data_IF_616957563083
#
_entry.id   IF_616957563083
#
_cell.length_a   1.000
_cell.length_b   1.000
_cell.length_c   1.000
_cell.angle_alpha   90.00
_cell.angle_beta   90.00
_cell.angle_gamma   90.00
#
_symmetry.space_group_name_H-M   'P 1'
#
loop_
_entity.id
_entity.type
_entity.pdbx_description
1 polymer ?
#
# COMPACT_ATOMS: atom_id res chain seq x y z
N UNK A 1 -12.33 34.44 -61.64
CA UNK A 1 -11.05 34.66 -61.13
C UNK A 1 -11.00 34.06 -59.74
N UNK A 2 -12.39 33.70 -58.59
CA UNK A 2 -11.94 33.59 -57.50
C UNK A 2 -12.01 32.33 -56.72
N UNK A 3 -12.28 31.24 -57.70
CA UNK A 3 -11.81 30.04 -57.48
C UNK A 3 -11.03 29.08 -56.81
N UNK A 4 -9.53 29.64 -57.83
CA UNK A 4 -8.81 28.94 -57.54
C UNK A 4 -7.69 29.06 -56.31
N UNK A 5 -8.28 29.77 -55.71
CA UNK A 5 -7.35 30.27 -53.89
C UNK A 5 -8.59 29.97 -52.87
N UNK A 6 -9.92 28.95 -53.10
CA UNK A 6 -10.57 28.45 -51.72
C UNK A 6 -9.41 28.15 -50.94
N UNK A 7 -8.58 26.93 -50.85
CA UNK A 7 -7.79 26.74 -49.98
C UNK A 7 -7.11 27.43 -48.89
N UNK A 8 -6.80 28.60 -49.55
CA UNK A 8 -6.44 29.67 -48.53
C UNK A 8 -7.25 30.40 -47.36
N UNK A 9 -8.77 30.32 -48.11
CA UNK A 9 -9.60 31.07 -47.50
C UNK A 9 -10.04 29.79 -46.49
N UNK A 10 -10.21 28.72 -46.41
CA UNK A 10 -10.55 27.40 -45.27
C UNK A 10 -9.10 27.64 -44.81
N UNK A 11 -8.24 27.84 -44.55
CA UNK A 11 -7.12 27.86 -43.89
C UNK A 11 -7.03 28.53 -42.66
N UNK A 12 -6.68 27.80 -41.33
CA UNK A 12 -6.25 28.74 -40.05
C UNK A 12 -5.50 29.81 -40.37
N UNK A 13 -5.60 30.85 -39.29
CA UNK A 13 -4.46 31.99 -39.58
C UNK A 13 -3.49 31.82 -39.36
N UNK A 14 -2.97 31.02 -38.27
CA UNK A 14 -1.60 30.47 -37.80
C UNK A 14 -1.12 29.42 -39.27
N UNK A 15 -1.57 28.54 -39.77
CA UNK A 15 -0.95 28.06 -40.67
C UNK A 15 -0.92 28.93 -41.85
N UNK A 16 -1.48 30.21 -42.25
CA UNK A 16 -1.33 30.98 -43.73
C UNK A 16 0.05 32.06 -43.08
N UNK A 17 0.00 32.24 -41.53
CA UNK A 17 1.30 33.03 -41.35
C UNK A 17 2.68 32.17 -41.02
N UNK A 18 2.63 30.70 -41.15
CA UNK A 18 3.59 29.96 -41.15
C UNK A 18 4.00 29.91 -42.88
N UNK A 19 2.89 29.49 -43.56
CA UNK A 19 3.23 29.19 -44.87
C UNK A 19 3.88 30.36 -45.52
N UNK A 20 3.31 32.53 -45.33
CA UNK A 20 4.21 32.51 -45.16
C UNK A 20 5.80 33.16 -45.31
N UNK A 21 5.79 32.65 -44.02
CA UNK A 21 7.49 32.66 -43.37
C UNK A 21 8.04 31.57 -44.23
N UNK A 22 7.68 30.58 -44.54
CA UNK A 22 8.30 29.62 -44.82
C UNK A 22 8.31 30.13 -46.60
N UNK A 23 7.26 31.07 -47.42
CA UNK A 23 7.72 31.84 -48.61
C UNK A 23 8.61 33.20 -48.17
N UNK A 24 9.45 32.65 -47.56
CA UNK A 24 10.44 34.03 -47.05
C UNK A 24 9.54 35.22 -47.13
N UNK A 25 8.20 35.27 -46.64
CA UNK A 25 7.69 36.73 -46.64
C UNK A 25 7.64 37.43 -45.72
N UNK A 26 7.49 38.19 -45.63
CA UNK A 26 7.34 39.77 -44.58
C UNK A 26 6.21 39.61 -43.56
N UNK A 27 5.59 38.83 -42.87
CA UNK A 27 4.53 38.96 -42.50
C UNK A 27 4.76 38.91 -40.56
N UNK A 28 3.73 39.62 -40.15
CA UNK A 28 3.84 39.85 -38.69
C UNK A 28 2.03 39.37 -38.47
N UNK A 29 1.72 38.99 -36.38
CA UNK A 29 1.02 37.90 -36.12
C UNK A 29 -0.08 38.89 -35.99
N UNK A 30 0.51 40.38 -36.14
CA UNK A 30 -1.34 41.60 -35.91
C UNK A 30 -1.68 41.56 -37.56
N UNK A 31 -1.14 40.96 -38.76
CA UNK A 31 -1.88 40.93 -40.17
C UNK A 31 -3.09 40.29 -40.25
N UNK A 32 -4.00 40.65 -41.20
CA UNK A 32 -5.23 39.95 -41.35
C UNK A 32 -5.35 39.03 -41.95
N UNK A 33 -6.17 37.74 -42.26
CA UNK A 33 -6.51 36.78 -42.94
C UNK A 33 -6.21 37.45 -44.51
N UNK A 34 -6.72 38.02 -44.70
CA UNK A 34 -7.20 39.15 -46.38
C UNK A 34 -5.75 39.44 -46.43
N UNK A 35 -5.14 40.33 -45.40
CA UNK A 35 -3.75 41.13 -45.72
C UNK A 35 -2.41 39.93 -46.34
N UNK A 36 -2.64 38.44 -45.49
CA UNK A 36 -1.88 37.26 -45.74
C UNK A 36 -2.05 36.29 -46.99
N UNK A 37 -3.35 36.06 -47.06
CA UNK A 37 -3.39 36.32 -48.74
C UNK A 37 -3.57 36.94 -49.89
N UNK A 38 -3.26 38.06 -50.03
CA UNK A 38 -3.01 38.68 -50.60
C UNK A 38 -1.47 38.81 -51.19
N UNK A 39 -0.91 39.13 -49.80
CA UNK A 39 0.74 39.15 -49.75
C UNK A 39 1.53 37.57 -50.36
N UNK A 40 0.78 36.34 -50.20
CA UNK A 40 0.99 35.20 -50.59
C UNK A 40 0.79 35.25 -52.18
N UNK A 41 -0.37 35.57 -52.53
CA UNK A 41 -0.73 35.67 -54.08
C UNK A 41 -0.49 36.95 -55.23
N UNK A 42 0.44 37.64 -54.66
CA UNK A 42 0.83 38.80 -55.31
C UNK A 42 2.69 38.79 -55.38
N UNK A 43 2.68 37.74 -54.78
CA UNK A 43 4.16 37.08 -54.67
C UNK A 43 4.47 36.71 -56.12
N UNK A 44 6.04 37.51 -57.24
CA UNK A 44 6.23 36.98 -58.25
C UNK A 44 6.35 35.20 -58.36
N UNK A 45 6.61 34.38 -57.30
CA UNK A 45 7.13 33.47 -57.37
C UNK A 45 5.77 32.56 -56.67
N UNK A 46 4.46 33.20 -56.92
CA UNK A 46 3.05 32.24 -56.37
C UNK A 46 3.06 31.10 -57.28
N UNK A 47 3.09 29.82 -56.50
CA UNK A 47 2.73 28.43 -57.41
C UNK A 47 1.72 27.85 -56.71
N UNK A 48 0.36 27.99 -57.46
CA UNK A 48 -0.39 27.51 -56.51
C UNK A 48 -0.53 26.23 -56.13
N UNK A 49 0.37 25.24 -56.99
CA UNK A 49 0.37 23.36 -56.67
C UNK A 49 0.92 23.24 -55.79
N UNK A 50 2.76 24.25 -55.78
CA UNK A 50 3.02 24.27 -54.48
C UNK A 50 2.73 25.07 -53.16
N UNK A 51 1.63 26.29 -52.90
CA UNK A 51 1.65 26.22 -52.32
C UNK A 51 0.79 26.11 -51.17
N UNK A 52 -0.11 25.26 -52.27
CA UNK A 52 -1.12 23.90 -51.53
C UNK A 52 -1.15 22.66 -51.08
N UNK A 53 0.76 22.04 -51.63
CA UNK A 53 1.40 20.93 -51.00
C UNK A 53 1.81 21.57 -49.82
N UNK A 54 2.67 22.69 -49.70
CA UNK A 54 2.86 23.55 -48.36
C UNK A 54 2.35 23.62 -47.22
N UNK A 55 1.13 24.19 -47.74
CA UNK A 55 0.30 24.24 -46.30
C UNK A 55 -0.57 23.14 -46.05
N UNK A 56 -0.58 22.13 -47.11
CA UNK A 56 -0.96 21.00 -46.49
C UNK A 56 0.01 19.92 -45.83
N UNK A 57 1.21 19.98 -45.99
CA UNK A 57 2.35 19.99 -44.96
C UNK A 57 1.96 20.31 -43.59
N UNK A 58 1.99 21.75 -43.58
CA UNK A 58 1.85 22.61 -42.47
C UNK A 58 0.54 21.99 -41.46
N UNK A 59 -0.51 21.51 -42.28
CA UNK A 59 -1.72 21.16 -41.77
C UNK A 59 -1.45 19.75 -41.17
N UNK A 60 -0.81 18.90 -41.74
CA UNK A 60 -0.70 17.64 -41.28
C UNK A 60 0.36 17.79 -40.05
N UNK A 61 1.50 18.47 -40.21
CA UNK A 61 2.20 18.40 -38.98
C UNK A 61 1.76 19.24 -37.54
N UNK A 62 0.84 20.12 -37.88
CA UNK A 62 0.14 20.60 -36.98
C UNK A 62 -0.82 19.90 -35.75
N UNK A 63 -1.98 18.84 -36.99
CA UNK A 63 -2.55 18.07 -36.97
C UNK A 63 -1.67 16.91 -35.93
N UNK A 64 -0.72 16.16 -36.13
CA UNK A 64 0.15 15.33 -35.81
C UNK A 64 0.56 15.99 -34.51
N UNK A 65 1.16 16.64 -34.43
CA UNK A 65 1.80 17.77 -32.84
C UNK A 65 0.26 17.40 -31.61
N UNK A 66 -0.77 18.03 -32.36
CA UNK A 66 -1.97 18.11 -31.85
C UNK A 66 -2.18 16.54 -30.88
N UNK A 67 -2.21 15.48 -31.59
CA UNK A 67 -2.38 14.06 -31.69
C UNK A 67 -1.20 13.93 -30.60
N UNK A 68 -0.04 14.09 -30.69
CA UNK A 68 1.19 13.89 -29.90
C UNK A 68 0.96 14.29 -28.71
N UNK A 69 0.30 15.58 -28.56
CA UNK A 69 0.54 16.03 -27.25
C UNK A 69 -1.06 15.55 -26.24
N UNK A 70 -1.57 15.07 -27.13
CA UNK A 70 -3.36 14.56 -26.65
C UNK A 70 -2.74 13.62 -26.12
N UNK A 71 -1.96 12.71 -27.05
CA UNK A 71 -1.99 11.24 -26.83
C UNK A 71 -0.66 11.41 -25.64
N UNK A 72 -0.09 12.19 -25.52
CA UNK A 72 0.77 11.90 -23.93
C UNK A 72 0.29 12.67 -22.77
N UNK A 73 -0.69 13.68 -23.04
CA UNK A 73 -1.87 13.97 -21.53
C UNK A 73 -2.51 13.16 -21.23
N UNK A 74 -3.24 12.02 -22.10
CA UNK A 74 -4.09 11.00 -21.75
C UNK A 74 -2.83 9.84 -21.12
N UNK A 75 -1.40 9.52 -21.46
CA UNK A 75 -0.58 8.83 -21.07
C UNK A 75 -0.35 9.27 -19.36
N UNK A 76 -0.15 10.31 -19.39
CA UNK A 76 0.16 11.33 -18.47
C UNK A 76 -1.09 11.13 -17.23
N UNK A 77 -1.92 10.99 -17.23
CA UNK A 77 -3.36 11.00 -16.78
C UNK A 77 -3.38 9.66 -16.21
N UNK A 78 -3.38 8.41 -17.25
CA UNK A 78 -3.09 7.18 -16.90
C UNK A 78 -2.24 6.60 -15.81
N UNK A 79 -1.11 7.43 -15.71
CA UNK A 79 -0.06 6.99 -15.27
C UNK A 79 -0.29 7.51 -13.57
N UNK A 80 -0.99 8.63 -13.54
CA UNK A 80 -1.64 9.43 -12.51
C UNK A 80 -2.83 8.32 -11.59
N UNK A 81 -3.42 7.97 -12.32
CA UNK A 81 -4.38 7.38 -11.63
C UNK A 81 -3.61 5.79 -11.00
N UNK A 82 -2.70 5.26 -12.19
CA UNK A 82 -2.21 4.35 -11.66
C UNK A 82 -1.25 4.27 -10.55
N UNK A 83 -0.51 5.22 -10.15
CA UNK A 83 0.19 6.05 -9.01
C UNK A 83 -0.57 5.79 -7.57
N UNK A 84 -1.93 6.21 -7.88
CA UNK A 84 -2.94 6.72 -7.09
C UNK A 84 -3.37 5.18 -6.33
N UNK A 85 -3.85 4.61 -7.14
CA UNK A 85 -3.93 3.10 -6.97
C UNK A 85 -3.25 2.42 -6.55
N UNK A 86 -1.79 2.32 -7.15
CA UNK A 86 -0.55 1.75 -6.07
C UNK A 86 -0.13 2.51 -4.33
N UNK A 87 -0.54 3.81 -4.59
CA UNK A 87 -0.98 4.35 -3.18
C UNK A 87 -1.97 3.82 -2.31
N UNK A 88 -2.98 4.09 -2.12
CA UNK A 88 -4.20 3.40 -1.88
C UNK A 88 -4.22 1.64 -1.58
N UNK A 89 -3.39 1.03 -2.54
CA UNK A 89 -3.28 -0.41 -2.10
C UNK A 89 -2.43 -0.44 -1.11
N UNK A 90 -1.36 0.46 -1.10
CA UNK A 90 -0.29 0.07 0.28
C UNK A 90 -0.56 0.61 1.39
N UNK A 91 -1.98 1.69 1.66
CA UNK A 91 -2.23 2.15 2.51
C UNK A 91 -3.20 0.97 2.92
N UNK A 92 -3.88 0.58 2.70
CA UNK A 92 -4.99 -0.63 2.94
C UNK A 92 -4.30 -1.25 3.61
N UNK A 93 -2.90 -2.21 2.84
CA UNK A 93 -2.06 -3.00 3.19
C UNK A 93 -0.94 -2.98 4.36
N UNK A 94 -0.64 -1.49 5.06
CA UNK A 94 -0.16 -1.07 5.72
C UNK A 94 -1.30 -0.91 7.24
N UNK A 95 -2.23 -0.60 6.89
CA UNK A 95 -3.67 -0.22 7.62
C UNK A 95 -4.26 -1.64 8.29
N UNK A 96 -4.06 -2.94 7.79
CA UNK A 96 -4.21 -4.47 7.28
C UNK A 96 -3.22 -4.64 8.36
N UNK A 97 -2.08 -4.49 8.28
CA UNK A 97 -1.26 -5.02 8.97
C UNK A 97 -1.05 -4.70 10.79
N UNK A 98 -1.30 -3.31 10.65
CA UNK A 98 -1.66 -2.43 11.74
C UNK A 98 -2.50 -2.85 12.88
N UNK A 99 -3.94 -3.23 12.23
CA UNK A 99 -5.23 -3.66 13.04
C UNK A 99 -4.61 -5.27 13.32
N UNK A 100 -3.84 -6.04 12.74
CA UNK A 100 -3.49 -7.57 12.77
C UNK A 100 -2.51 -7.27 14.08
N UNK A 101 -1.30 -6.66 14.08
CA UNK A 101 -0.36 -6.25 14.99
C UNK A 101 -1.31 -6.34 16.45
N UNK A 102 -2.12 -5.17 16.58
CA UNK A 102 -3.03 -4.64 17.57
C UNK A 102 -3.80 -5.72 18.04
N UNK A 103 -4.42 -6.53 17.36
CA UNK A 103 -5.36 -7.74 17.68
C UNK A 103 -4.52 -8.97 18.26
N UNK A 104 -2.82 -9.31 17.41
CA UNK A 104 -2.12 -10.07 18.40
C UNK A 104 -1.67 -9.88 19.71
N UNK A 105 -1.90 -8.31 19.67
CA UNK A 105 -1.10 -7.64 21.02
C UNK A 105 -2.05 -7.72 22.65
N UNK A 106 -3.82 -7.45 21.91
CA UNK A 106 -4.40 -7.83 22.59
C UNK A 106 -4.58 -9.05 23.20
N UNK A 107 -4.59 -10.46 22.27
CA UNK A 107 -4.82 -11.36 22.51
C UNK A 107 -3.55 -12.00 23.42
N UNK A 108 -1.98 -11.03 23.39
CA UNK A 108 -1.18 -11.75 24.46
C UNK A 108 -1.39 -11.20 25.37
N UNK A 109 -2.36 -9.70 25.56
CA UNK A 109 -2.32 -8.93 26.54
C UNK A 109 -3.22 -10.16 27.87
N UNK A 110 -4.53 -10.09 27.06
CA UNK A 110 -5.50 -11.37 27.67
C UNK A 110 -4.56 -12.48 28.36
N UNK A 111 -3.80 -13.43 27.24
CA UNK A 111 -3.43 -14.36 28.04
C UNK A 111 -2.29 -14.18 29.57
N UNK A 112 -1.57 -13.31 29.26
CA UNK A 112 -0.67 -12.60 30.53
C UNK A 112 -1.41 -12.62 31.40
N UNK A 113 -3.00 -11.64 31.81
CA UNK A 113 -3.65 -11.68 32.52
C UNK A 113 -3.84 -12.36 33.35
N UNK A 114 -4.62 -13.72 32.37
CA UNK A 114 -5.27 -14.99 32.37
C UNK A 114 -4.14 -15.88 33.21
N UNK A 115 -3.20 -16.34 32.84
CA UNK A 115 -1.71 -16.55 33.41
C UNK A 115 -1.09 -15.88 35.12
N UNK A 116 -1.40 -14.43 34.79
CA UNK A 116 -1.02 -13.69 35.95
C UNK A 116 -2.21 -13.71 37.30
N UNK A 117 -3.52 -14.45 36.78
CA UNK A 117 -4.39 -14.57 37.70
C UNK A 117 -4.55 -16.07 38.35
N UNK A 118 -4.34 -17.06 37.35
CA UNK A 118 -3.95 -18.49 38.05
C UNK A 118 -3.14 -18.22 38.76
N UNK A 119 -1.99 -17.54 38.53
CA UNK A 119 -0.70 -17.64 39.50
C UNK A 119 -1.21 -17.67 41.31
N UNK A 120 -1.97 -16.16 40.80
CA UNK A 120 -2.33 -15.34 42.23
C UNK A 120 -3.71 -16.41 42.58
N UNK A 121 -4.18 -17.64 42.25
CA UNK A 121 -5.29 -18.19 42.58
C UNK A 121 -4.11 -19.51 43.57
N UNK A 122 -3.40 -20.20 42.92
CA UNK A 122 -1.94 -21.10 42.81
C UNK A 122 -1.92 -20.60 44.63
N UNK A 123 -1.10 -19.13 44.19
CA UNK A 123 -0.54 -18.70 45.69
C UNK A 123 -1.34 -18.68 46.82
N UNK A 124 -2.45 -18.41 46.79
CA UNK A 124 -3.68 -17.88 47.79
C UNK A 124 -4.09 -19.34 47.92
N UNK A 125 -4.44 -20.13 47.43
CA UNK A 125 -4.46 -21.94 47.92
C UNK A 125 -3.78 -22.51 48.62
N UNK A 126 -1.88 -22.15 47.98
CA UNK A 126 -1.51 -22.75 49.21
C UNK A 126 -1.22 -21.84 49.88
N UNK A 127 -1.30 -20.58 50.37
CA UNK A 127 -1.82 -19.71 51.83
C UNK A 127 -2.77 -20.40 52.74
N UNK A 128 -3.52 -20.86 52.22
CA UNK A 128 -4.78 -21.18 52.89
C UNK A 128 -4.66 -22.93 53.11
N UNK A 129 -4.11 -23.70 52.34
CA UNK A 129 -3.53 -25.08 53.15
C UNK A 129 -2.59 -24.73 53.93
N UNK A 130 -1.49 -23.89 53.86
CA UNK A 130 -0.49 -24.07 55.08
C UNK A 130 -1.21 -23.19 56.42
N UNK A 131 -2.13 -22.23 56.69
CA UNK A 131 -3.22 -21.93 57.14
C UNK A 131 -4.17 -23.11 58.25
N UNK A 132 -4.58 -23.83 57.08
CA UNK A 132 -5.29 -25.18 57.66
C UNK A 132 -4.38 -26.17 58.63
N UNK A 133 -3.11 -26.21 58.08
CA UNK A 133 -2.21 -27.03 58.36
C UNK A 133 -1.75 -26.88 59.75
N UNK A 134 -1.82 -25.36 60.06
CA UNK A 134 -1.35 -24.40 61.48
C UNK A 134 -2.17 -25.00 62.59
N UNK A 135 -3.38 -24.31 62.04
CA UNK A 135 -5.29 -24.34 62.69
C UNK A 135 -5.00 -26.55 62.85
N UNK A 136 -4.69 -27.36 62.37
CA UNK A 136 -4.93 -28.72 62.57
C UNK A 136 -3.68 -29.25 63.30
N UNK A 137 -2.49 -28.60 63.19
CA UNK A 137 -1.46 -28.86 63.88
C UNK A 137 -2.01 -28.43 65.92
N UNK A 138 -2.54 -27.52 65.58
CA UNK A 138 -2.90 -26.33 66.99
C UNK A 138 -3.90 -27.21 67.23
N UNK A 139 -5.07 -27.93 66.95
CA UNK A 139 -5.92 -28.68 66.82
C UNK A 139 -5.84 -30.42 67.45
N UNK A 140 -5.08 -30.65 66.91
CA UNK A 140 -4.19 -32.24 67.51
C UNK A 140 -4.16 -32.07 68.97
N UNK A 141 -5.17 -32.87 69.62
CA UNK A 141 -5.21 -33.18 71.05
C UNK A 141 -3.95 -34.06 71.30
N UNK A 142 -3.65 -33.98 72.54
CA UNK A 142 -2.09 -34.82 72.67
C UNK A 142 -2.90 -36.60 72.73
N UNK A 143 -2.89 -37.17 71.93
CA UNK A 143 -3.47 -38.76 71.70
C UNK A 143 -2.92 -38.95 73.34
N UNK A 144 -3.94 -39.04 74.40
CA UNK A 144 -2.98 -39.63 75.77
C UNK A 144 -2.56 -41.18 75.36
N UNK A 145 -1.79 -41.26 75.60
CA UNK A 145 -0.70 -42.16 75.45
C UNK A 145 -1.03 -43.45 75.86
N UNK A 146 -2.00 -44.46 74.95
CA UNK A 146 -1.76 -45.69 74.90
C UNK A 146 -0.81 -46.30 75.22
N UNK A 147 -0.72 -46.90 76.10
CA UNK A 147 0.24 -47.93 76.39
C UNK A 147 0.90 -48.76 74.91
N UNK A 148 1.89 -48.37 74.23
CA UNK A 148 2.90 -48.84 73.73
C UNK A 148 3.24 -50.81 74.55
N UNK A 149 2.75 -51.79 74.28
CA UNK A 149 3.40 -52.80 74.48
C UNK A 149 5.15 -52.70 73.93
N UNK A 150 6.06 -52.54 74.81
CA UNK A 150 7.34 -52.81 74.85
C UNK A 150 8.07 -54.09 74.30
N UNK A 151 7.33 -54.21 72.73
CA UNK A 151 8.35 -54.97 71.56
C UNK A 151 8.69 -54.19 70.23
N UNK A 152 9.99 -54.50 70.00
CA UNK A 152 10.43 -53.23 68.59
C UNK A 152 9.98 -54.53 67.69
N UNK A 153 9.24 -53.36 67.19
CA UNK A 153 8.55 -54.11 65.53
C UNK A 153 9.66 -53.75 64.54
N UNK A 154 10.35 -55.09 64.39
CA UNK A 154 11.88 -54.52 62.98
C UNK A 154 11.10 -54.12 62.34
N UNK A 155 10.68 -53.35 61.72
CA UNK A 155 10.23 -53.29 60.03
C UNK A 155 11.65 -53.20 59.41
N UNK A 156 12.01 -54.15 59.05
CA UNK A 156 13.40 -54.32 58.17
C UNK A 156 13.38 -53.21 57.18
N UNK A 157 14.46 -52.30 56.65
CA UNK A 157 14.68 -51.57 55.64
C UNK A 157 14.52 -51.95 54.16
N UNK A 158 14.60 -53.10 54.01
CA UNK A 158 14.27 -53.85 52.87
C UNK A 158 12.64 -53.88 52.35
N UNK A 159 11.78 -53.66 53.29
CA UNK A 159 10.34 -54.02 53.45
C UNK A 159 9.48 -52.62 52.53
N UNK A 160 10.24 -51.35 52.70
CA UNK A 160 10.19 -49.98 52.23
C UNK A 160 10.51 -49.77 51.16
N UNK A 161 11.60 -49.92 50.59
CA UNK A 161 12.28 -50.26 49.16
C UNK A 161 11.72 -50.71 47.99
N UNK A 162 10.87 -50.14 47.01
CA UNK A 162 11.17 -50.96 45.90
C UNK A 162 12.41 -51.70 45.24
N UNK A 163 12.00 -52.53 44.88
CA UNK A 163 13.23 -53.82 44.17
C UNK A 163 13.39 -53.19 42.84
N UNK A 164 14.64 -52.22 43.07
CA UNK A 164 15.01 -52.32 40.98
C UNK A 164 15.97 -53.68 40.58
N UNK A 165 14.96 -54.02 39.63
CA UNK A 165 15.12 -54.70 38.81
C UNK A 165 15.78 -54.64 37.50
N UNK A 166 17.23 -54.95 37.53
CA UNK A 166 17.60 -53.88 36.26
C UNK A 166 17.99 -55.04 34.51
N UNK A 167 16.94 -55.65 34.89
CA UNK A 167 16.48 -56.94 33.42
C UNK A 167 15.14 -56.51 32.79
N UNK A 168 14.49 -55.12 33.02
CA UNK A 168 13.61 -54.66 31.99
C UNK A 168 14.38 -53.96 31.58
N UNK A 169 15.10 -54.18 30.36
CA UNK A 169 15.11 -53.12 29.51
C UNK A 169 15.05 -53.77 27.75
#
# INVERSE_FOLDING_TARGET
MTWYMAYLARSKKEDLLLLAEELVLTVRKEFKVKQIHKLITESPSYDVEFTRELLGSIKEEREKREESEKQERERQRERKKQELQREIEREKQVREREIEREKQEREREIEREREAREERERVRAFELQKLELKVRGGRAQPVASRHIPDQPAKTRMHDVMPRFNPKER
#
